data_IF_788514244323
#
_entry.id   IF_788514244323
#
_cell.length_a   1.000
_cell.length_b   1.000
_cell.length_c   1.000
_cell.angle_alpha   90.00
_cell.angle_beta   90.00
_cell.angle_gamma   90.00
#
_symmetry.space_group_name_H-M   'P 1'
#
loop_
_entity.id
_entity.type
_entity.pdbx_description
1 polymer ?
#
# COMPACT_ATOMS: atom_id res chain seq x y z
N UNK A 1 23.23 -28.70 26.99
CA UNK A 1 22.84 -27.59 27.54
C UNK A 1 22.85 -26.52 26.59
N UNK A 2 21.26 -25.67 25.83
CA UNK A 2 21.32 -24.62 25.41
C UNK A 2 22.21 -24.40 23.62
N UNK A 3 21.44 -24.74 22.76
CA UNK A 3 21.31 -24.81 21.58
C UNK A 3 19.85 -25.57 20.97
N UNK A 4 18.35 -25.25 21.56
CA UNK A 4 17.32 -26.04 21.23
C UNK A 4 16.01 -25.33 21.33
N UNK A 5 15.64 -24.56 21.47
CA UNK A 5 14.29 -23.46 21.61
C UNK A 5 14.64 -22.70 20.48
N UNK A 6 13.58 -22.79 19.11
CA UNK A 6 12.67 -22.13 18.38
C UNK A 6 11.88 -23.13 17.46
N UNK A 7 10.88 -23.23 17.46
CA UNK A 7 9.88 -24.26 16.47
C UNK A 7 9.59 -25.44 16.27
N UNK A 8 9.07 -25.78 17.16
CA UNK A 8 8.54 -27.11 16.93
C UNK A 8 6.73 -26.47 17.63
N UNK A 9 5.99 -26.36 17.02
CA UNK A 9 4.45 -26.54 17.51
C UNK A 9 3.82 -27.77 16.49
N UNK A 10 4.05 -29.20 17.37
CA UNK A 10 3.08 -29.96 16.19
C UNK A 10 2.02 -29.72 16.31
N UNK A 11 1.18 -29.70 15.04
CA UNK A 11 -0.41 -29.85 14.76
C UNK A 11 -0.54 -31.64 14.71
N UNK A 12 -1.06 -31.82 15.43
CA UNK A 12 -1.81 -33.28 15.96
C UNK A 12 -3.14 -32.82 14.36
N UNK A 13 -2.79 -33.91 13.84
CA UNK A 13 -3.71 -33.97 12.34
C UNK A 13 -5.20 -34.64 12.72
N UNK A 14 -6.32 -34.13 13.28
CA UNK A 14 -7.68 -34.91 13.42
C UNK A 14 -8.19 -34.33 11.91
N UNK A 15 -9.02 -35.44 11.17
CA UNK A 15 -9.98 -35.15 9.97
C UNK A 15 -11.24 -34.95 10.36
N UNK A 16 -11.59 -33.82 10.15
CA UNK A 16 -12.64 -33.35 10.54
C UNK A 16 -13.09 -32.11 8.98
N UNK A 17 -14.23 -33.37 7.97
CA UNK A 17 -14.79 -32.70 6.97
C UNK A 17 -15.37 -31.76 6.46
N UNK A 18 -14.88 -31.38 5.59
CA UNK A 18 -14.93 -29.79 4.58
C UNK A 18 -16.41 -29.95 4.41
N UNK A 19 -17.03 -28.85 5.10
CA UNK A 19 -18.23 -28.23 5.21
C UNK A 19 -18.26 -27.45 4.19
N UNK A 20 -18.88 -27.04 3.13
CA UNK A 20 -18.97 -26.48 2.03
C UNK A 20 -19.75 -25.01 2.72
N UNK A 21 -19.25 -23.80 2.93
CA UNK A 21 -19.68 -22.47 3.41
C UNK A 21 -19.40 -21.70 1.83
N UNK A 22 -20.65 -21.65 1.37
CA UNK A 22 -21.55 -20.75 0.32
C UNK A 22 -20.71 -19.63 -0.19
N UNK A 23 -19.72 -19.20 -0.72
CA UNK A 23 -19.94 -17.98 -1.31
C UNK A 23 -21.40 -16.70 -1.16
N UNK A 24 -21.18 -16.22 -0.15
CA UNK A 24 -22.34 -15.23 -0.41
C UNK A 24 -21.34 -13.69 -0.65
N UNK A 25 -21.71 -13.78 -1.69
CA UNK A 25 -21.41 -12.14 -2.01
C UNK A 25 -21.36 -11.02 -1.14
N UNK A 26 -20.12 -10.84 -0.84
CA UNK A 26 -19.77 -9.79 -0.43
C UNK A 26 -20.27 -8.64 -1.35
N UNK A 27 -21.81 -7.77 -0.35
CA UNK A 27 -22.06 -6.89 -1.30
C UNK A 27 -20.83 -6.17 -2.06
N UNK A 28 -21.15 -5.87 -3.37
CA UNK A 28 -20.03 -5.37 -4.34
C UNK A 28 -19.62 -3.90 -3.57
N UNK A 29 -20.49 -3.49 -2.97
CA UNK A 29 -19.66 -2.09 -1.93
C UNK A 29 -18.94 -2.42 -0.72
N UNK A 30 -18.65 -3.19 -0.60
CA UNK A 30 -17.74 -3.57 1.04
C UNK A 30 -16.50 -3.35 0.38
N UNK A 31 -16.36 -4.06 -1.01
CA UNK A 31 -14.79 -4.64 -1.34
C UNK A 31 -14.44 -3.44 -2.22
N UNK A 32 -14.74 -1.61 -2.32
CA UNK A 32 -14.03 -1.44 -2.70
C UNK A 32 -13.96 0.05 -2.07
N UNK A 33 -12.37 1.03 -2.13
CA UNK A 33 -12.63 2.25 -0.83
C UNK A 33 -14.01 3.57 -0.94
N UNK A 34 -14.21 3.71 0.12
CA UNK A 34 -15.41 4.64 0.73
C UNK A 34 -15.40 5.52 -0.50
N UNK A 35 -16.09 6.27 -0.89
CA UNK A 35 -16.16 7.18 -2.72
C UNK A 35 -15.70 6.44 -3.67
N UNK A 36 -15.69 5.54 -3.60
CA UNK A 36 -15.03 4.91 -5.04
C UNK A 36 -15.75 5.47 -6.40
N UNK A 37 -17.18 5.32 -6.43
CA UNK A 37 -17.91 5.51 -7.47
C UNK A 37 -18.25 7.53 -7.57
N UNK A 38 -17.55 7.88 -7.01
CA UNK A 38 -17.72 9.29 -6.82
C UNK A 38 -15.66 10.24 -7.28
N UNK A 39 -15.18 9.19 -7.01
CA UNK A 39 -13.61 9.78 -7.41
C UNK A 39 -13.80 9.60 -8.57
N UNK A 40 -12.90 10.88 -9.08
CA UNK A 40 -12.00 10.98 -10.88
C UNK A 40 -11.86 9.85 -11.32
N UNK A 41 -12.60 9.61 -12.24
CA UNK A 41 -11.76 8.52 -13.20
C UNK A 41 -11.02 8.81 -14.40
N UNK A 42 -11.06 9.70 -14.66
CA UNK A 42 -9.89 10.23 -16.17
C UNK A 42 -9.55 11.53 -15.63
N UNK A 43 -8.11 11.66 -16.35
CA UNK A 43 -7.64 12.95 -15.65
C UNK A 43 -8.16 14.12 -16.47
N UNK A 44 -8.71 14.57 -16.98
CA UNK A 44 -10.03 15.52 -17.33
C UNK A 44 -10.84 15.19 -16.28
N UNK A 45 -10.98 14.84 -15.51
CA UNK A 45 -12.23 15.13 -14.13
C UNK A 45 -11.89 15.82 -13.18
N UNK A 46 -10.26 15.61 -13.47
CA UNK A 46 -10.28 16.95 -12.04
C UNK A 46 -10.14 18.40 -12.88
N UNK A 47 -10.11 19.59 -11.52
CA UNK A 47 -10.03 20.94 -12.40
C UNK A 47 -8.46 21.36 -13.09
N UNK A 48 -9.06 21.74 -14.00
CA UNK A 48 -7.85 22.39 -15.25
C UNK A 48 -7.66 23.94 -14.64
N UNK A 49 -6.75 24.50 -14.55
CA UNK A 49 -6.53 25.67 -14.08
C UNK A 49 -4.66 26.31 -14.78
N UNK A 50 -5.11 27.01 -15.32
CA UNK A 50 -3.90 27.91 -15.91
C UNK A 50 -3.12 27.02 -17.06
N UNK A 51 -3.89 26.11 -18.04
CA UNK A 51 -3.63 25.16 -18.83
C UNK A 51 -2.61 24.21 -18.09
N UNK A 52 -3.18 23.86 -16.89
CA UNK A 52 -2.58 22.27 -16.10
C UNK A 52 -3.78 21.73 -15.14
N UNK A 53 -3.82 20.46 -15.27
CA UNK A 53 -4.55 19.39 -14.25
C UNK A 53 -4.37 19.63 -12.65
N UNK A 54 -5.26 20.12 -12.16
CA UNK A 54 -4.86 20.63 -10.80
C UNK A 54 -5.25 19.36 -10.04
N UNK A 55 -4.55 18.94 -9.04
CA UNK A 55 -5.09 17.94 -8.07
C UNK A 55 -4.66 18.09 -6.46
N UNK A 56 -5.66 18.09 -5.84
CA UNK A 56 -5.56 18.56 -4.45
C UNK A 56 -5.19 16.84 -3.43
N UNK A 57 -3.83 16.56 -3.44
CA UNK A 57 -3.17 15.57 -2.94
C UNK A 57 -3.89 15.54 -1.31
N UNK A 58 -4.34 16.53 -0.69
CA UNK A 58 -4.67 16.76 0.13
C UNK A 58 -6.32 16.74 0.83
N UNK A 59 -6.65 16.19 -0.35
CA UNK A 59 -7.92 15.88 -0.55
C UNK A 59 -8.58 14.51 -0.60
N UNK A 60 -9.54 13.52 0.27
CA UNK A 60 -9.27 11.81 -0.11
C UNK A 60 -9.90 11.83 -1.43
N UNK A 61 -11.09 12.26 -1.69
CA UNK A 61 -11.58 11.30 -3.31
C UNK A 61 -10.83 12.06 -4.24
N UNK A 62 -10.40 13.65 -4.06
CA UNK A 62 -9.01 13.89 -5.28
C UNK A 62 -7.49 12.85 -5.17
N UNK A 63 -7.45 12.14 -4.27
CA UNK A 63 -6.15 11.42 -3.86
C UNK A 63 -6.72 9.98 -4.30
N UNK A 64 -7.76 9.80 -3.90
CA UNK A 64 -8.42 8.44 -4.62
C UNK A 64 -8.59 8.13 -6.34
N UNK A 65 -9.37 9.58 -6.54
CA UNK A 65 -8.75 9.86 -8.02
C UNK A 65 -7.39 9.42 -9.14
N UNK A 66 -6.78 9.67 -8.21
CA UNK A 66 -5.09 9.41 -8.27
C UNK A 66 -5.15 8.09 -8.59
N UNK A 67 -5.17 7.20 -7.92
CA UNK A 67 -5.26 5.64 -8.04
C UNK A 67 -6.28 4.76 -8.81
N UNK A 68 -7.22 5.32 -8.98
CA UNK A 68 -8.04 5.01 -10.16
C UNK A 68 -7.63 5.28 -11.31
N UNK A 69 -7.35 6.51 -11.96
CA UNK A 69 -6.83 6.55 -12.79
C UNK A 69 -5.37 5.84 -13.07
N UNK A 70 -4.40 5.39 -12.28
CA UNK A 70 -3.83 4.44 -12.23
C UNK A 70 -4.45 2.89 -12.77
N UNK A 71 -5.45 2.71 -11.80
CA UNK A 71 -5.82 1.71 -12.30
C UNK A 71 -6.83 1.92 -13.49
N UNK A 72 -7.30 2.50 -14.24
CA UNK A 72 -7.83 2.34 -15.09
C UNK A 72 -6.85 2.28 -16.39
N UNK A 73 -5.89 2.93 -16.53
CA UNK A 73 -4.68 3.03 -17.46
C UNK A 73 -3.99 2.10 -17.73
N UNK A 74 -3.76 0.90 -16.53
CA UNK A 74 -2.51 -0.17 -16.28
C UNK A 74 -3.91 -1.55 -16.76
N UNK A 75 -5.22 -1.42 -16.90
CA UNK A 75 -5.76 -2.59 -17.00
C UNK A 75 -5.91 -3.22 -18.03
N UNK A 76 -5.38 -2.64 -18.84
CA UNK A 76 -4.53 -3.49 -20.15
C UNK A 76 -3.76 -4.62 -20.37
N UNK A 77 -3.07 -4.43 -18.99
CA UNK A 77 -1.78 -5.64 -19.02
C UNK A 77 -2.84 -6.67 -17.86
N UNK A 78 -3.88 -6.39 -17.27
CA UNK A 78 -4.25 -7.31 -16.04
C UNK A 78 -5.02 -7.76 -16.90
N UNK A 79 -5.74 -8.13 -17.46
CA UNK A 79 -6.93 -8.61 -18.95
C UNK A 79 -6.94 -10.09 -18.19
N UNK A 80 -5.84 -10.67 -18.37
CA UNK A 80 -5.89 -12.28 -18.11
C UNK A 80 -5.99 -12.96 -16.85
N UNK A 81 -5.50 -11.52 -15.57
CA UNK A 81 -5.58 -11.97 -14.39
C UNK A 81 -6.93 -11.47 -13.72
N UNK A 82 -7.93 -11.38 -14.10
CA UNK A 82 -9.18 -11.23 -12.92
C UNK A 82 -10.69 -10.39 -14.24
N UNK A 83 -11.43 -10.58 -13.91
CA UNK A 83 -12.47 -9.69 -14.93
C UNK A 83 -12.36 -8.40 -14.25
N UNK A 84 -13.11 -7.04 -15.09
CA UNK A 84 -13.32 -5.79 -14.57
C UNK A 84 -12.22 -4.77 -13.55
N UNK A 85 -10.45 -5.69 -14.47
CA UNK A 85 -9.68 -5.08 -13.57
C UNK A 85 -9.02 -5.55 -12.27
N UNK A 86 -9.95 -6.53 -11.79
CA UNK A 86 -9.64 -7.26 -10.21
C UNK A 86 -8.36 -7.78 -9.96
N UNK A 87 -7.86 -8.37 -11.15
CA UNK A 87 -6.00 -9.02 -10.93
C UNK A 87 -5.60 -7.56 -11.12
N UNK A 88 -5.30 -6.61 -10.98
CA UNK A 88 -4.75 -5.37 -10.95
C UNK A 88 -3.89 -5.58 -9.97
N UNK A 89 -2.59 -5.61 -9.81
CA UNK A 89 -1.48 -5.24 -8.45
C UNK A 89 -1.66 -4.28 -8.05
N UNK A 90 -2.30 -3.05 -8.48
CA UNK A 90 -2.29 -1.36 -7.83
C UNK A 90 -3.72 -1.65 -7.02
N UNK A 91 -4.49 -2.36 -6.92
CA UNK A 91 -5.47 -2.55 -6.16
C UNK A 91 -5.29 -2.25 -4.61
N UNK A 92 -3.59 -2.71 -3.92
CA UNK A 92 -3.24 -2.82 -3.06
C UNK A 92 -3.07 -1.09 -2.22
N UNK A 93 -3.21 -0.33 -2.99
CA UNK A 93 -2.72 1.04 -3.14
C UNK A 93 -3.98 2.01 -2.36
N UNK A 94 -5.17 2.27 -3.46
CA UNK A 94 -6.31 2.90 -3.00
C UNK A 94 -7.18 2.00 -1.70
N UNK A 95 -7.07 0.25 -1.98
CA UNK A 95 -7.88 -0.30 -0.48
C UNK A 95 -7.16 0.11 0.35
N UNK A 96 -5.95 0.33 0.94
CA UNK A 96 -5.02 0.92 1.89
C UNK A 96 -5.42 2.51 2.38
N UNK A 97 -5.42 2.85 1.32
CA UNK A 97 -6.60 4.73 1.17
C UNK A 97 -7.79 4.53 1.94
N UNK A 98 -8.55 3.61 1.64
CA UNK A 98 -10.10 3.48 1.97
C UNK A 98 -9.51 3.16 3.48
N UNK A 99 -8.92 2.31 3.89
CA UNK A 99 -8.76 1.71 5.16
C UNK A 99 -8.30 2.78 6.18
N UNK A 100 -7.18 3.53 5.59
CA UNK A 100 -7.13 4.83 6.26
C UNK A 100 -8.10 5.63 6.33
N UNK A 101 -8.77 6.02 5.37
CA UNK A 101 -9.77 6.76 5.69
C UNK A 101 -10.89 6.51 6.83
N UNK A 102 -11.06 5.33 6.17
CA UNK A 102 -12.26 4.58 7.01
C UNK A 102 -12.20 4.59 8.70
N UNK A 103 -11.08 4.43 9.65
CA UNK A 103 -10.33 3.91 10.61
C UNK A 103 -9.61 5.47 11.03
N UNK A 104 -9.91 6.87 10.53
CA UNK A 104 -9.83 8.25 11.06
C UNK A 104 -8.13 8.75 11.31
N UNK A 105 -6.99 7.30 10.07
CA UNK A 105 -5.88 7.40 10.78
C UNK A 105 -5.57 8.48 9.72
N UNK A 106 -6.39 9.21 8.21
CA UNK A 106 -6.32 9.90 7.86
C UNK A 106 -6.06 11.55 8.39
N UNK A 107 -7.07 11.70 9.38
CA UNK A 107 -7.41 13.18 9.97
C UNK A 107 -6.34 13.56 10.84
N UNK A 108 -6.38 14.91 11.58
CA UNK A 108 -5.40 15.50 12.18
C UNK A 108 -5.48 14.84 13.66
N UNK A 109 -4.50 14.02 14.09
CA UNK A 109 -4.30 13.75 14.81
C UNK A 109 -3.88 14.54 16.43
N UNK A 110 -3.30 15.86 15.67
CA UNK A 110 -2.93 16.32 17.11
C UNK A 110 -4.06 17.54 17.62
N UNK A 111 -5.84 17.01 17.31
CA UNK A 111 -6.58 17.82 17.82
C UNK A 111 -6.78 19.88 17.44
N UNK A 112 -5.36 20.29 16.48
CA UNK A 112 -5.64 21.06 16.05
C UNK A 112 -6.37 22.20 15.25
N UNK A 113 -6.63 20.99 14.22
CA UNK A 113 -7.28 21.28 13.22
C UNK A 113 -8.87 20.44 13.53
N UNK A 114 -9.92 20.70 12.46
CA UNK A 114 -10.83 19.82 12.47
C UNK A 114 -10.73 18.64 11.16
N UNK A 115 -9.44 18.99 10.23
CA UNK A 115 -9.54 17.94 9.00
C UNK A 115 -9.34 16.84 9.34
N UNK A 116 -10.20 15.94 8.57
CA UNK A 116 -10.63 14.49 8.87
C UNK A 116 -11.84 14.04 9.78
N UNK A 117 -12.33 15.12 10.06
CA UNK A 117 -13.79 14.83 11.16
C UNK A 117 -14.79 15.44 10.66
N UNK A 118 -15.71 14.79 11.25
CA UNK A 118 -17.36 14.56 10.62
C UNK A 118 -17.89 16.07 10.63
N UNK A 119 -17.05 16.74 11.58
CA UNK A 119 -17.67 18.40 12.33
C UNK A 119 -16.59 19.70 11.76
N UNK A 120 -16.13 18.88 10.85
CA UNK A 120 -14.91 20.30 9.65
C UNK A 120 -15.08 19.38 8.60
N UNK A 121 -13.83 19.29 7.88
CA UNK A 121 -13.97 18.44 6.35
C UNK A 121 -13.37 17.28 6.51
N UNK A 122 -14.54 16.54 6.25
CA UNK A 122 -14.29 14.99 6.50
C UNK A 122 -13.60 14.51 5.34
N UNK A 123 -13.22 15.17 4.23
CA UNK A 123 -12.35 14.68 3.14
C UNK A 123 -11.19 15.61 2.72
N UNK A 124 -10.93 16.46 4.35
CA UNK A 124 -9.72 16.73 4.08
C UNK A 124 -8.09 15.86 4.77
N UNK A 125 -7.17 15.74 4.07
CA UNK A 125 -5.96 14.72 4.68
C UNK A 125 -5.15 15.71 5.20
N UNK A 126 -5.34 15.19 6.21
CA UNK A 126 -4.15 16.52 7.45
C UNK A 126 -2.55 15.64 7.24
N UNK A 127 -2.10 16.81 6.85
CA UNK A 127 -0.61 16.96 6.68
C UNK A 127 0.36 16.85 8.05
N UNK A 128 -0.37 16.44 8.93
CA UNK A 128 0.21 16.16 10.50
C UNK A 128 0.28 14.93 10.90
N UNK A 129 -0.78 13.79 10.25
CA UNK A 129 -0.81 12.53 10.51
C UNK A 129 0.38 11.62 9.94
N UNK A 130 0.69 10.79 10.80
CA UNK A 130 2.38 10.07 10.06
C UNK A 130 1.31 9.12 8.88
N UNK A 131 0.14 8.54 8.87
CA UNK A 131 -0.57 7.84 7.96
C UNK A 131 -0.43 8.58 6.79
N UNK A 132 -1.06 9.77 6.48
CA UNK A 132 -1.33 10.59 5.40
C UNK A 132 0.08 10.81 4.47
N UNK A 133 1.43 11.27 5.29
CA UNK A 133 2.36 11.69 4.69
C UNK A 133 3.17 10.40 4.26
N UNK A 134 3.00 9.25 4.98
CA UNK A 134 3.61 7.88 4.47
C UNK A 134 2.95 7.84 3.12
N UNK A 135 1.48 7.73 3.27
CA UNK A 135 0.51 7.44 2.06
C UNK A 135 0.92 8.41 0.58
N UNK A 136 0.71 9.50 1.20
CA UNK A 136 1.70 10.34 -0.20
C UNK A 136 2.79 10.36 -0.78
N UNK A 137 3.57 9.54 -0.39
CA UNK A 137 4.65 8.74 -0.91
C UNK A 137 4.30 7.59 -1.57
N UNK A 138 3.15 6.99 -1.27
CA UNK A 138 2.30 5.85 -1.97
C UNK A 138 1.44 5.68 -2.89
N UNK A 139 0.94 7.16 -3.46
CA UNK A 139 -0.02 7.95 -4.06
C UNK A 139 0.76 8.79 -4.94
N UNK A 140 1.00 9.44 -4.90
CA UNK A 140 1.41 10.99 -5.84
C UNK A 140 2.81 10.49 -6.14
N UNK A 141 4.07 9.93 -5.42
CA UNK A 141 4.96 9.63 -6.12
C UNK A 141 5.14 8.64 -7.13
N UNK A 142 3.87 7.37 -7.26
CA UNK A 142 3.99 6.37 -7.99
C UNK A 142 3.23 6.89 -9.03
N UNK A 143 2.00 7.84 -9.05
CA UNK A 143 1.48 8.84 -9.77
C UNK A 143 2.01 9.14 -11.16
N UNK A 144 3.52 10.62 -10.19
CA UNK A 144 3.91 10.53 -11.46
C UNK A 144 5.30 10.00 -11.88
N UNK A 145 5.32 8.99 -11.57
CA UNK A 145 6.29 8.08 -12.51
C UNK A 145 5.58 7.55 -13.32
N UNK A 146 4.29 7.36 -13.19
CA UNK A 146 3.45 6.74 -14.10
C UNK A 146 3.86 8.16 -15.30
N UNK A 147 3.22 9.01 -14.90
CA UNK A 147 3.51 10.40 -15.90
C UNK A 147 4.67 10.19 -16.56
N UNK A 148 6.06 10.11 -16.06
CA UNK A 148 7.01 9.91 -16.56
C UNK A 148 7.28 8.97 -16.97
N UNK A 149 6.32 7.64 -16.89
CA UNK A 149 6.29 6.58 -17.44
C UNK A 149 5.75 6.52 -19.28
N UNK A 150 4.89 7.55 -19.49
CA UNK A 150 4.05 7.53 -20.60
C UNK A 150 3.13 6.69 -20.43
N UNK A 151 2.34 6.59 -18.79
CA UNK A 151 1.40 5.30 -19.07
C UNK A 151 0.18 5.74 -19.66
N UNK A 152 -0.01 7.52 -19.03
CA UNK A 152 -0.99 8.21 -19.71
C UNK A 152 -1.37 8.49 -21.29
N UNK A 153 -0.12 8.16 -21.61
CA UNK A 153 -0.17 8.55 -23.22
C UNK A 153 0.29 10.15 -23.18
N UNK A 154 -0.32 10.80 -24.20
CA UNK A 154 0.34 12.19 -24.75
C UNK A 154 -1.18 13.11 -23.70
N UNK A 155 -0.61 13.55 -23.17
CA UNK A 155 -1.27 14.55 -21.70
C UNK A 155 -1.36 15.73 -22.99
N UNK A 156 -2.78 16.45 -22.46
CA UNK A 156 -3.05 17.62 -22.80
C UNK A 156 -2.90 18.60 -22.13
N UNK A 157 -2.79 18.78 -20.81
CA UNK A 157 -2.34 19.85 -19.73
C UNK A 157 -1.02 18.98 -19.42
N UNK A 158 -0.25 19.70 -18.21
CA UNK A 158 0.93 19.55 -17.65
C UNK A 158 -0.17 19.24 -16.14
N UNK A 159 0.46 18.07 -15.22
CA UNK A 159 -0.10 17.76 -13.92
C UNK A 159 1.17 18.27 -12.74
N UNK A 160 -0.06 19.03 -11.69
CA UNK A 160 0.51 19.90 -10.55
C UNK A 160 -0.28 19.68 -9.36
N UNK A 161 0.57 19.25 -8.70
CA UNK A 161 -0.21 18.71 -7.43
C UNK A 161 -0.02 19.49 -6.72
N UNK A 162 -1.46 20.47 -6.07
CA UNK A 162 -1.20 20.93 -5.07
C UNK A 162 -0.60 21.24 -3.50
N UNK A 163 -0.13 21.98 -3.33
CA UNK A 163 1.50 21.68 -1.59
C UNK A 163 -0.08 22.06 -0.84
N UNK A 164 0.20 21.07 0.18
CA UNK A 164 -0.33 21.53 1.63
C UNK A 164 0.16 22.66 2.05
N UNK A 165 0.03 23.55 3.35
CA UNK A 165 0.26 24.87 3.87
C UNK A 165 1.52 24.40 4.67
N UNK A 166 1.64 23.50 5.71
CA UNK A 166 2.58 22.88 6.19
C UNK A 166 3.06 22.47 5.42
N UNK A 167 5.00 22.02 6.07
CA UNK A 167 5.66 20.89 5.46
C UNK A 167 5.61 21.08 4.04
N UNK A 168 5.45 22.27 3.44
CA UNK A 168 5.66 21.62 1.99
C UNK A 168 7.01 21.80 0.89
N UNK A 169 8.40 21.55 2.03
CA UNK A 169 9.16 20.84 1.85
C UNK A 169 9.68 19.66 1.80
N UNK A 170 8.92 18.65 2.34
CA UNK A 170 8.74 17.67 2.34
C UNK A 170 8.21 16.80 1.41
N UNK A 171 7.36 17.30 0.54
CA UNK A 171 6.53 16.77 -0.72
C UNK A 171 7.18 17.16 -2.10
N UNK A 172 6.84 16.33 -3.01
CA UNK A 172 6.88 17.05 -4.76
C UNK A 172 5.75 17.01 -5.22
N UNK A 173 5.55 17.98 -6.30
CA UNK A 173 4.56 18.56 -6.86
C UNK A 173 4.48 18.08 -8.08
N UNK A 174 5.37 18.04 -9.22
CA UNK A 174 5.16 17.85 -10.28
C UNK A 174 6.14 16.45 -10.67
N UNK A 175 6.02 15.87 -12.01
CA UNK A 175 7.03 14.36 -12.44
C UNK A 175 9.10 14.62 -12.45
N UNK A 176 9.02 16.27 -12.95
CA UNK A 176 10.21 17.18 -12.73
C UNK A 176 10.69 17.24 -11.52
N UNK A 177 10.03 17.91 -10.58
CA UNK A 177 10.16 18.05 -9.16
C UNK A 177 10.50 16.69 -8.42
N UNK A 178 9.53 15.43 -8.23
CA UNK A 178 9.84 14.32 -7.74
C UNK A 178 11.37 13.71 -8.30
N UNK A 179 11.36 13.96 -9.69
CA UNK A 179 12.84 13.08 -10.24
C UNK A 179 13.89 14.01 -9.55
N UNK A 180 14.09 15.23 -9.56
CA UNK A 180 15.29 16.44 -9.19
C UNK A 180 14.85 15.96 -7.57
N UNK A 181 13.93 15.85 -6.38
CA UNK A 181 14.36 15.36 -5.43
C UNK A 181 14.52 14.13 -5.05
N UNK A 182 13.66 12.79 -5.68
CA UNK A 182 13.82 11.67 -5.11
C UNK A 182 14.34 10.77 -6.47
N UNK A 183 15.22 10.87 -7.37
CA UNK A 183 15.64 10.41 -8.41
C UNK A 183 15.52 8.74 -8.66
N UNK A 184 15.77 8.31 -7.46
CA UNK A 184 16.20 6.59 -7.39
C UNK A 184 14.51 6.21 -6.91
N UNK A 185 13.46 6.99 -6.29
CA UNK A 185 11.94 6.19 -6.17
C UNK A 185 11.83 6.55 -7.30
N UNK A 186 11.81 7.83 -8.33
CA UNK A 186 11.31 8.24 -9.39
C UNK A 186 11.11 6.71 -10.26
N UNK A 187 12.90 6.30 -10.73
CA UNK A 187 13.58 5.25 -11.15
C UNK A 187 12.84 4.19 -10.90
N UNK A 188 12.26 3.66 -9.70
CA UNK A 188 11.87 2.30 -9.28
C UNK A 188 10.32 2.36 -9.98
N UNK A 189 9.42 3.48 -9.68
CA UNK A 189 8.20 3.34 -10.03
C UNK A 189 7.89 3.30 -11.72
N UNK A 190 8.92 4.27 -12.15
CA UNK A 190 9.11 4.22 -13.67
C UNK A 190 9.80 2.74 -14.09
N UNK A 191 10.53 2.00 -13.95
CA UNK A 191 10.92 0.55 -13.96
C UNK A 191 9.53 -0.07 -14.02
N UNK A 192 8.88 -0.25 -12.93
CA UNK A 192 7.44 -1.18 -13.27
C UNK A 192 6.60 -0.48 -13.80
N UNK A 193 6.30 1.07 -14.26
CA UNK A 193 5.42 1.15 -15.53
C UNK A 193 5.79 0.96 -16.93
N UNK A 194 6.96 1.01 -17.04
CA UNK A 194 8.01 0.88 -18.32
C UNK A 194 7.66 -0.84 -18.49
N UNK A 195 8.04 -1.74 -17.72
CA UNK A 195 7.74 -3.28 -18.33
C UNK A 195 6.39 -3.46 -18.33
N UNK A 196 4.99 -2.99 -17.82
CA UNK A 196 4.10 -2.64 -18.17
C UNK A 196 3.67 -2.02 -19.57
N UNK A 197 4.33 -0.74 -19.55
CA UNK A 197 4.31 -0.70 -21.16
C UNK A 197 5.16 -0.93 -22.48
N UNK A 198 5.32 -2.37 -22.39
CA UNK A 198 6.10 -3.18 -23.45
C UNK A 198 5.05 -2.83 -24.62
N UNK A 199 4.56 -1.76 -24.95
CA UNK A 199 4.29 -1.49 -26.12
C UNK A 199 5.71 -0.63 -27.10
N UNK A 200 6.72 -0.47 -26.32
CA UNK A 200 7.90 0.07 -27.20
C UNK A 200 8.59 -0.86 -27.33
N UNK A 201 8.67 -2.17 -27.46
CA UNK A 201 10.04 -3.59 -27.12
C UNK A 201 8.87 -3.92 -28.29
N UNK A 202 7.99 -3.97 -29.15
CA UNK A 202 7.41 -4.83 -29.77
C UNK A 202 7.14 -3.49 -30.93
N UNK A 203 7.87 -2.64 -31.28
CA UNK A 203 8.23 -2.16 -32.21
C UNK A 203 9.60 -1.72 -32.82
N UNK A 204 10.54 -2.82 -32.45
CA UNK A 204 12.15 -2.90 -32.60
C UNK A 204 11.99 -4.38 -33.03
N UNK A 205 11.28 -5.36 -32.41
CA UNK A 205 11.44 -6.46 -33.07
C UNK A 205 10.29 -7.45 -32.91
N UNK A 206 9.92 -7.77 -34.05
CA UNK A 206 8.65 -8.21 -34.36
C UNK A 206 8.51 -10.23 -33.59
N UNK A 207 9.89 -10.41 -33.34
CA UNK A 207 9.57 -12.43 -32.62
C UNK A 207 10.09 -12.40 -31.36
N UNK A 208 9.87 -11.57 -30.26
CA UNK A 208 9.89 -11.99 -29.05
C UNK A 208 9.08 -11.70 -28.05
N UNK A 209 7.50 -12.22 -28.22
CA UNK A 209 6.42 -12.29 -26.96
C UNK A 209 7.00 -12.06 -25.52
N UNK A 210 7.48 -11.29 -25.22
CA UNK A 210 7.94 -11.07 -23.85
C UNK A 210 6.49 -11.15 -23.23
N UNK A 211 5.45 -12.70 -22.70
CA UNK A 211 4.61 -12.03 -22.20
C UNK A 211 5.28 -12.08 -20.64
N UNK A 212 3.52 -10.74 -20.55
CA UNK A 212 3.82 -10.15 -19.17
C UNK A 212 3.78 -11.35 -17.47
N UNK A 213 5.19 -11.09 -17.24
CA UNK A 213 5.08 -12.06 -16.14
C UNK A 213 4.52 -11.33 -14.61
N UNK A 214 3.24 -11.99 -14.03
CA UNK A 214 2.42 -11.23 -12.86
C UNK A 214 4.03 -11.26 -11.37
N UNK A 215 5.13 -12.35 -11.55
CA UNK A 215 5.36 -12.11 -10.33
C UNK A 215 7.05 -11.10 -10.76
N UNK A 216 7.59 -11.23 -11.85
CA UNK A 216 8.12 -9.68 -12.45
C UNK A 216 7.57 -8.42 -11.71
N UNK A 217 6.31 -8.35 -12.35
CA UNK A 217 5.60 -6.86 -12.16
C UNK A 217 5.50 -6.88 -10.22
N UNK A 218 5.17 -7.45 -9.94
CA UNK A 218 5.08 -7.21 -8.46
C UNK A 218 6.44 -7.53 -7.76
N UNK A 219 7.35 -7.82 -8.42
CA UNK A 219 8.96 -7.64 -7.83
C UNK A 219 9.08 -6.12 -8.15
N UNK A 220 8.85 -5.19 -8.90
CA UNK A 220 9.14 -4.22 -9.67
C UNK A 220 8.44 -3.29 -8.33
N UNK A 221 6.72 -3.44 -8.46
CA UNK A 221 5.73 -2.75 -7.99
C UNK A 221 6.65 -2.84 -6.26
N UNK A 222 6.74 -3.98 -5.77
CA UNK A 222 7.46 -3.90 -3.91
C UNK A 222 8.73 -3.11 -3.83
N UNK A 223 9.60 -3.78 -5.01
CA UNK A 223 10.86 -2.57 -4.59
C UNK A 223 10.30 -1.37 -4.52
N UNK A 224 9.61 -0.61 -5.36
CA UNK A 224 9.23 0.58 -5.40
C UNK A 224 8.52 1.08 -4.41
N UNK A 225 7.54 0.37 -4.19
CA UNK A 225 6.39 0.31 -2.73
C UNK A 225 7.41 0.68 -1.73
N UNK A 226 8.45 -0.24 -1.37
CA UNK A 226 9.41 -0.57 0.19
C UNK A 226 10.63 1.04 -0.24
N UNK A 227 10.50 1.13 -1.17
CA UNK A 227 11.43 2.81 -1.36
C UNK A 227 10.84 3.57 -1.03
N UNK A 228 9.67 3.74 -1.44
CA UNK A 228 9.04 5.02 -1.00
C UNK A 228 8.37 5.03 0.31
N UNK A 229 8.63 3.83 1.18
CA UNK A 229 8.35 3.78 2.86
C UNK A 229 9.80 4.31 2.99
N UNK A 230 10.96 3.53 2.76
CA UNK A 230 12.19 3.87 3.44
C UNK A 230 12.15 5.14 3.14
N UNK A 231 11.88 6.35 2.11
CA UNK A 231 12.45 7.72 1.96
C UNK A 231 11.57 8.92 3.08
N UNK A 232 10.13 8.03 3.24
CA UNK A 232 9.11 8.56 4.11
C UNK A 232 9.32 8.51 5.51
N UNK A 233 9.62 7.37 5.51
CA UNK A 233 9.62 6.95 7.28
C UNK A 233 10.72 7.92 8.60
N UNK A 234 11.94 8.15 7.54
CA UNK A 234 12.77 8.97 8.16
C UNK A 234 12.73 10.75 8.60
N UNK A 235 11.59 10.85 7.59
CA UNK A 235 11.42 12.18 7.52
C UNK A 235 9.83 12.79 7.96
N UNK A 236 9.07 11.81 8.33
CA UNK A 236 7.84 12.08 9.05
C UNK A 236 7.99 10.82 10.27
N UNK A 237 9.11 10.82 11.21
CA UNK A 237 8.85 10.17 12.41
C UNK A 237 8.46 11.16 13.47
N UNK A 238 8.48 12.57 13.39
CA UNK A 238 8.69 13.68 14.13
C UNK A 238 7.39 13.21 14.68
N UNK A 239 6.50 12.87 13.37
CA UNK A 239 4.25 13.16 13.39
C UNK A 239 3.66 12.11 14.00
N UNK A 240 4.58 10.76 14.69
CA UNK A 240 4.43 10.40 15.04
C UNK A 240 3.87 10.71 16.91
N UNK A 241 4.42 11.62 17.19
CA UNK A 241 4.70 12.28 18.68
C UNK A 241 3.19 12.42 18.85
N UNK A 242 2.19 12.75 17.55
CA UNK A 242 0.70 13.01 17.94
C UNK A 242 -0.12 11.76 18.10
N UNK A 243 0.42 10.90 17.89
CA UNK A 243 -0.24 9.55 17.82
C UNK A 243 -0.07 9.09 19.28
N UNK A 244 -0.95 8.56 19.51
CA UNK A 244 -1.00 7.51 21.06
C UNK A 244 0.27 6.42 21.01
N UNK A 245 0.85 5.96 22.05
CA UNK A 245 2.34 5.12 22.39
C UNK A 245 1.85 3.62 21.24
N UNK A 246 0.62 2.87 20.98
CA UNK A 246 -0.07 1.60 20.82
C UNK A 246 -0.31 2.14 19.31
N UNK A 247 -0.41 3.25 18.68
CA UNK A 247 -0.54 3.94 17.50
C UNK A 247 0.86 3.59 16.86
N UNK A 248 1.01 4.49 17.40
CA UNK A 248 2.61 5.10 16.69
C UNK A 248 3.24 4.14 16.61
N UNK A 249 3.45 2.82 17.49
CA UNK A 249 4.27 1.76 17.58
C UNK A 249 3.64 0.80 16.41
N UNK A 250 1.93 0.65 16.59
CA UNK A 250 1.68 -0.15 15.15
C UNK A 250 2.33 0.59 13.50
N UNK A 251 2.24 1.79 13.37
CA UNK A 251 2.89 2.76 12.44
C UNK A 251 4.50 1.88 11.71
N UNK A 252 4.75 1.94 12.99
CA UNK A 252 6.12 1.09 12.79
C UNK A 252 6.15 -0.19 12.65
N UNK A 253 5.47 -0.99 13.12
CA UNK A 253 5.53 -2.57 13.44
C UNK A 253 5.09 -2.89 11.93
N UNK A 254 4.20 -1.89 11.13
CA UNK A 254 3.91 -2.13 9.62
C UNK A 254 4.46 -1.39 8.66
N UNK A 255 5.29 -0.39 8.80
CA UNK A 255 6.35 -0.24 8.14
C UNK A 255 7.37 -1.32 8.30
N UNK A 256 7.53 -1.74 8.62
CA UNK A 256 8.40 -2.79 8.76
C UNK A 256 7.70 -4.32 8.48
N UNK A 257 7.01 -4.42 8.65
CA UNK A 257 6.08 -5.76 8.14
C UNK A 257 6.14 -5.95 6.84
N UNK A 258 6.11 -4.95 5.97
CA UNK A 258 5.44 -4.28 4.40
C UNK A 258 6.87 -4.89 3.91
N UNK A 259 7.87 -4.55 4.43
CA UNK A 259 9.36 -5.17 4.09
C UNK A 259 9.43 -6.60 3.87
N UNK A 260 8.94 -7.41 4.54
CA UNK A 260 9.11 -8.53 4.99
C UNK A 260 7.90 -9.20 3.63
N UNK A 261 6.39 -8.43 3.74
CA UNK A 261 5.39 -8.99 2.94
C UNK A 261 5.94 -8.77 1.59
N UNK A 262 6.62 -7.49 0.79
CA UNK A 262 7.34 -7.21 -0.40
C UNK A 262 8.21 -8.28 -0.66
N UNK A 263 9.45 -9.03 0.28
CA UNK A 263 10.09 -10.06 -0.11
C UNK A 263 9.42 -11.30 -0.63
N UNK A 264 8.19 -11.11 -0.39
CA UNK A 264 7.44 -12.83 -0.76
C UNK A 264 6.93 -12.54 -2.53
N UNK A 265 6.59 -11.26 -2.59
CA UNK A 265 6.26 -10.93 -4.12
C UNK A 265 4.37 -11.29 -3.54
N UNK A 266 3.95 -10.69 -2.49
CA UNK A 266 2.41 -10.62 -1.93
C UNK A 266 1.69 -10.24 -3.49
N UNK A 267 0.39 -11.06 -3.90
CA UNK A 267 -0.11 -10.31 -4.61
C UNK A 267 -1.61 -9.15 -3.95
N UNK A 268 -1.11 -8.05 -4.63
CA UNK A 268 -2.08 -6.95 -4.35
C UNK A 268 -3.13 -6.66 -5.09
N UNK A 269 -4.05 -7.50 -5.72
CA UNK A 269 -5.04 -7.81 -6.29
C UNK A 269 -6.19 -7.16 -5.33
N UNK A 270 -7.19 -6.94 -6.30
CA UNK A 270 -8.49 -6.33 -5.14
C UNK A 270 -9.06 -7.31 -4.00
N UNK A 271 -8.97 -8.42 -4.64
CA UNK A 271 -9.70 -9.89 -4.20
C UNK A 271 -8.82 -9.88 -2.62
N UNK A 272 -7.48 -10.12 -2.80
CA UNK A 272 -6.03 -10.40 -2.12
C UNK A 272 -6.19 -9.20 -1.34
N UNK A 273 -6.42 -8.41 -1.36
CA UNK A 273 -6.05 -7.22 -0.50
C UNK A 273 -7.37 -6.78 0.55
N UNK A 274 -8.41 -6.69 -0.69
CA UNK A 274 -9.72 -6.66 0.38
C UNK A 274 -9.91 -8.01 1.52
N UNK A 275 -9.54 -8.85 1.29
CA UNK A 275 -9.49 -9.88 2.39
C UNK A 275 -8.51 -9.63 3.57
N UNK A 276 -7.18 -9.49 3.11
CA UNK A 276 -6.31 -9.47 4.51
C UNK A 276 -6.36 -7.91 4.70
N UNK A 277 -7.09 -6.60 4.34
CA UNK A 277 -7.30 -5.70 5.25
C UNK A 277 -8.17 -5.91 6.29
N UNK A 278 -9.25 -6.62 6.51
CA UNK A 278 -9.67 -6.85 7.27
C UNK A 278 -9.23 -7.64 8.89
N UNK A 279 -7.87 -7.77 8.23
CA UNK A 279 -7.31 -7.90 9.65
C UNK A 279 -6.39 -7.14 9.87
N UNK A 280 -6.18 -6.27 9.70
CA UNK A 280 -6.18 -4.68 10.15
C UNK A 280 -6.51 -4.22 11.48
N UNK A 281 -5.99 -3.54 12.24
CA UNK A 281 -7.41 -2.59 13.30
C UNK A 281 -8.10 -1.81 12.55
N UNK A 282 -9.40 -1.77 12.47
CA UNK A 282 -10.58 -1.03 12.76
C UNK A 282 -10.92 0.18 12.81
N UNK A 283 -10.11 0.70 13.96
CA UNK A 283 -9.75 1.70 14.99
C UNK A 283 -8.62 2.13 14.67
N UNK A 284 -8.16 3.24 15.10
CA UNK A 284 -6.87 3.61 15.62
C UNK A 284 -6.66 3.09 16.73
N UNK A 285 -5.52 2.97 17.40
CA UNK A 285 -5.06 2.15 18.79
C UNK A 285 -4.89 3.03 19.85
N UNK A 286 -5.08 3.14 20.80
CA UNK A 286 -5.02 4.21 21.91
C UNK A 286 -4.30 3.26 23.13
N UNK A 287 -4.86 4.09 24.17
CA UNK A 287 -4.23 3.97 25.76
C UNK A 287 -5.00 3.17 26.15
N UNK A 288 -4.50 2.14 26.57
CA UNK A 288 -4.99 0.75 26.86
C UNK A 288 -5.38 -0.51 26.23
N UNK A 289 -5.05 -0.40 24.70
CA UNK A 289 -4.58 -1.53 23.93
C UNK A 289 -3.67 -2.16 24.06
N UNK A 290 -3.94 -3.09 24.67
CA UNK A 290 -2.75 -4.35 25.21
C UNK A 290 -2.27 -6.28 24.19
N UNK A 291 -1.53 -5.81 23.54
CA UNK A 291 -1.53 -7.02 22.96
C UNK A 291 -1.43 -8.06 24.15
N UNK A 292 -1.41 -9.71 24.08
CA UNK A 292 -2.02 -9.96 22.30
C UNK A 292 -3.69 -10.20 22.77
N UNK A 293 -3.89 -9.56 23.32
CA UNK A 293 -5.84 -9.34 23.38
C UNK A 293 -6.26 -7.70 23.86
N UNK A 294 -6.85 -7.10 22.89
CA UNK A 294 -7.12 -5.55 22.60
C UNK A 294 -8.78 -6.60 22.20
N UNK A 295 -9.50 -6.13 23.33
CA UNK A 295 -11.47 -6.77 23.84
C UNK A 295 -12.27 -7.07 22.47
N UNK A 296 -11.71 -5.29 21.93
CA UNK A 296 -12.73 -5.54 20.64
C UNK A 296 -12.04 -5.95 19.18
N UNK A 297 -11.12 -6.75 19.25
CA UNK A 297 -10.42 -6.86 18.07
C UNK A 297 -10.64 -8.57 18.07
N UNK A 298 -10.99 -9.15 16.73
CA UNK A 298 -10.69 -10.21 16.44
C UNK A 298 -9.93 -11.05 16.86
N UNK A 299 -9.60 -12.40 16.98
CA UNK A 299 -8.08 -13.44 17.57
C UNK A 299 -7.63 -12.90 16.32
N UNK A 300 -7.79 -12.97 15.16
CA UNK A 300 -6.94 -12.51 13.72
C UNK A 300 -6.64 -11.41 13.49
N UNK A 301 -7.18 -10.15 14.42
CA UNK A 301 -6.59 -8.84 14.13
C UNK A 301 -5.41 -8.70 15.12
N UNK A 302 -5.63 -9.60 16.35
CA UNK A 302 -4.49 -9.65 17.66
C UNK A 302 -3.24 -9.91 17.13
N UNK A 303 -3.77 -11.44 16.18
CA UNK A 303 -2.60 -12.37 16.07
C UNK A 303 -1.90 -11.38 15.06
N UNK A 304 -2.28 -10.56 14.34
CA UNK A 304 -1.68 -9.93 12.63
C UNK A 304 -0.66 -8.96 13.73
N UNK A 305 -1.49 -7.90 14.54
CA UNK A 305 -0.65 -7.00 15.45
C UNK A 305 0.40 -7.86 16.56
N UNK A 306 0.51 -8.88 16.75
CA UNK A 306 1.30 -9.32 17.39
C UNK A 306 2.47 -9.83 16.58
N UNK A 307 2.37 -10.33 15.68
CA UNK A 307 3.35 -10.61 14.68
C UNK A 307 3.87 -9.88 13.68
N UNK A 308 3.08 -8.49 13.76
CA UNK A 308 4.11 -7.73 13.09
C UNK A 308 4.91 -7.01 14.30
N UNK A 309 4.69 -6.65 15.52
CA UNK A 309 5.50 -6.34 16.48
C UNK A 309 6.48 -7.29 16.88
N UNK A 310 6.35 -9.00 16.71
CA UNK A 310 7.30 -9.64 16.97
C UNK A 310 8.66 -9.51 16.01
N UNK A 311 8.10 -9.77 14.59
CA UNK A 311 8.83 -9.12 13.48
C UNK A 311 9.88 -7.68 13.59
N UNK A 312 8.80 -6.66 14.23
CA UNK A 312 9.67 -5.70 14.23
C UNK A 312 11.16 -5.58 15.17
N UNK A 313 10.34 -6.44 16.36
CA UNK A 313 11.35 -6.95 17.31
C UNK A 313 12.50 -7.44 17.40
N UNK A 314 12.55 -8.43 16.66
CA UNK A 314 13.25 -9.02 16.10
C UNK A 314 14.24 -8.75 15.07
N UNK A 315 13.98 -7.98 14.49
CA UNK A 315 14.50 -7.17 12.92
C UNK A 315 15.48 -5.80 13.59
N UNK A 316 14.70 -5.62 14.89
CA UNK A 316 16.05 -4.27 15.65
C UNK A 316 17.14 -5.15 16.34
N UNK A 317 16.09 -6.05 17.23
CA UNK A 317 17.37 -6.96 18.04
C UNK A 317 18.57 -7.22 16.99
N UNK A 318 18.09 -7.72 15.78
CA UNK A 318 19.53 -8.15 14.68
C UNK A 318 19.83 -7.55 13.76
N UNK A 319 19.94 -6.21 13.93
CA UNK A 319 20.65 -4.98 13.29
C UNK A 319 20.03 -5.58 12.00
N UNK A 320 18.89 -5.79 11.36
CA UNK A 320 18.18 -6.16 10.37
C UNK A 320 18.77 -7.31 9.58
N UNK A 321 19.36 -8.28 10.51
CA UNK A 321 19.83 -9.68 9.63
C UNK A 321 18.22 -10.68 9.64
N UNK A 322 17.42 -10.33 10.04
CA UNK A 322 16.65 -11.51 9.69
C UNK A 322 15.73 -11.48 8.91
N UNK A 323 15.91 -9.88 8.48
CA UNK A 323 15.29 -9.16 7.09
C UNK A 323 15.75 -9.75 5.91
N UNK A 324 17.10 -9.83 6.14
CA UNK A 324 18.06 -9.90 5.18
C UNK A 324 18.18 -11.38 4.93
N UNK A 325 18.13 -12.38 6.15
CA UNK A 325 17.60 -13.97 5.57
C UNK A 325 16.51 -13.98 4.70
N UNK A 326 15.44 -13.17 5.58
CA UNK A 326 14.29 -13.64 4.54
C UNK A 326 14.00 -12.99 3.04
N UNK A 327 14.61 -11.94 2.64
CA UNK A 327 14.95 -11.94 1.63
C UNK A 327 15.63 -12.84 0.61
N UNK A 328 16.72 -13.04 1.11
CA UNK A 328 17.65 -14.22 0.35
C UNK A 328 16.92 -15.66 0.50
N UNK A 329 15.99 -16.10 1.08
CA UNK A 329 14.97 -16.96 0.98
C UNK A 329 14.05 -16.73 0.48
N UNK A 330 13.57 -16.23 0.05
CA UNK A 330 12.86 -15.21 -0.60
C UNK A 330 13.30 -15.00 -2.23
N UNK A 331 14.41 -14.51 -2.18
CA UNK A 331 15.53 -14.72 -3.81
C UNK A 331 14.84 -16.38 -5.11
N UNK A 332 13.78 -17.16 -4.53
CA UNK A 332 13.92 -18.37 -5.76
C UNK A 332 12.24 -18.40 -5.08
N UNK A 333 11.57 -18.34 -6.34
CA UNK A 333 9.82 -18.98 -6.43
C UNK A 333 9.50 -20.02 -5.60
N UNK A 334 10.22 -20.84 -5.03
CA UNK A 334 9.92 -21.58 -3.72
C UNK A 334 9.86 -20.92 -2.78
N UNK A 335 10.40 -20.33 -2.36
CA UNK A 335 10.89 -19.62 -1.27
C UNK A 335 9.50 -18.61 -1.06
N UNK A 336 9.44 -17.48 -2.29
CA UNK A 336 8.34 -16.93 -1.98
C UNK A 336 6.91 -17.67 -2.00
N UNK A 337 6.90 -18.34 -2.44
CA UNK A 337 5.65 -19.73 -2.30
C UNK A 337 5.31 -20.11 -1.07
N UNK A 338 6.32 -20.48 -0.13
CA UNK A 338 6.74 -20.70 1.02
C UNK A 338 6.50 -19.32 2.37
N UNK A 339 6.71 -18.10 1.83
CA UNK A 339 6.63 -17.04 2.49
C UNK A 339 5.15 -16.97 2.69
N UNK A 340 4.43 -16.45 1.32
CA UNK A 340 3.14 -16.31 0.87
C UNK A 340 2.47 -17.09 1.81
N UNK A 341 2.52 -18.39 2.08
CA UNK A 341 1.69 -19.45 2.52
C UNK A 341 1.83 -19.37 3.91
N UNK A 342 3.24 -18.64 4.58
CA UNK A 342 2.91 -18.29 5.89
C UNK A 342 2.75 -17.03 6.48
N UNK A 343 2.46 -16.04 5.36
CA UNK A 343 1.68 -14.73 5.55
C UNK A 343 0.04 -15.30 5.33
N UNK A 344 -0.54 -16.14 4.34
CA UNK A 344 -1.83 -16.70 4.65
C UNK A 344 -1.96 -16.91 5.93
N UNK A 345 -0.98 -18.46 6.59
CA UNK A 345 -1.77 -18.94 7.30
C UNK A 345 -1.97 -17.79 8.80
N UNK A 346 -1.07 -17.09 8.68
CA UNK A 346 -1.24 -15.86 10.15
C UNK A 346 -3.04 -15.66 9.99
N UNK A 347 -3.13 -15.09 8.45
CA UNK A 347 -4.30 -14.73 9.08
C UNK A 347 -5.80 -15.78 9.04
N UNK A 348 -5.59 -16.75 8.74
CA UNK A 348 -6.63 -17.65 8.63
C UNK A 348 -6.74 -18.88 9.51
N UNK A 349 -5.76 -18.89 10.68
CA UNK A 349 -5.90 -19.64 11.70
C UNK A 349 -6.31 -19.48 12.74
#
# INVERSE_FOLDING_TARGET
>A
FVIHALLIVTVTLSPVTASAQSEQDATREDAYPPLWDLAPENLMDFPVKDSKIVINAWNYQERLGVYKNLLNSSAKYFTAFGSQNSGNILWGLPLQHGWQFRTGRLADPSSGTSCGYEDGDRLCISVRSWWSCMNYYLAIIPFLGAVEAGLFGQLQYEIEILPPEERRADFCYSAADCRSRFPKLMDEWKAYFEVNNSTFFFHIFPATFSSFKLDDALHLMWRAHVTSIAYALPKFQDSLKYLSDPEANFGEDWANGVDFIAATHFSTDLQTTNNFQAFLPQRMLVEGDVLPSISDFSPQQNRVLLSLRALRRANQLTGGLVLKLWQKAMSTEAGRKMGRKLIEDLASS
#
